data_IF_059890924861
#
_entry.id   IF_059890924861
#
_cell.length_a   1.000
_cell.length_b   1.000
_cell.length_c   1.000
_cell.angle_alpha   90.00
_cell.angle_beta   90.00
_cell.angle_gamma   90.00
#
_symmetry.space_group_name_H-M   'P 1'
#
loop_
_entity.id
_entity.type
_entity.pdbx_description
1 polymer ?
#
# COMPACT_ATOMS: atom_id res chain seq x y z
N UNK A 1 -11.49 2.21 -21.30
CA UNK A 1 -11.31 1.31 -20.39
C UNK A 1 -9.79 1.63 -20.08
N UNK A 2 -8.70 1.45 -18.81
CA UNK A 2 -7.15 1.17 -18.99
C UNK A 2 -6.73 0.23 -19.44
N UNK A 3 -6.15 -0.24 -20.55
CA UNK A 3 -5.83 -2.29 -20.40
C UNK A 3 -5.05 -2.27 -19.14
N UNK A 4 -5.32 -3.49 -18.49
CA UNK A 4 -4.36 -4.03 -17.32
C UNK A 4 -2.77 -4.06 -17.21
N UNK A 5 -2.31 -4.12 -18.76
CA UNK A 5 -0.93 -3.72 -18.20
C UNK A 5 -0.41 -2.15 -17.94
N UNK A 6 -1.50 -1.28 -18.36
CA UNK A 6 -1.11 0.42 -17.41
C UNK A 6 -1.95 0.89 -16.21
N UNK A 7 -2.53 -0.51 -15.21
CA UNK A 7 -3.35 -0.22 -14.06
C UNK A 7 -1.87 -0.23 -13.13
N UNK A 8 -0.98 -0.84 -13.03
CA UNK A 8 -0.13 -0.34 -11.95
C UNK A 8 0.64 1.02 -11.99
N UNK A 9 1.34 1.81 -13.52
CA UNK A 9 1.56 2.92 -13.35
C UNK A 9 0.95 3.66 -13.38
N UNK A 10 -0.72 3.34 -13.53
CA UNK A 10 -1.79 4.71 -13.45
C UNK A 10 -1.44 4.85 -11.80
N UNK A 11 -1.72 3.66 -11.08
CA UNK A 11 -1.69 4.32 -9.51
C UNK A 11 -0.33 4.49 -8.85
N UNK A 12 0.65 3.73 -9.45
CA UNK A 12 1.98 4.64 -9.09
C UNK A 12 1.91 5.58 -9.08
N UNK A 13 2.17 6.16 -10.79
CA UNK A 13 2.44 7.86 -10.83
C UNK A 13 1.50 8.68 -10.11
N UNK A 14 0.10 8.45 -9.62
CA UNK A 14 -0.87 9.68 -8.86
C UNK A 14 -0.16 9.16 -7.72
N UNK A 15 0.24 8.15 -6.84
CA UNK A 15 0.64 8.16 -5.67
C UNK A 15 2.20 8.60 -5.49
N UNK A 16 2.90 8.72 -6.48
CA UNK A 16 4.42 9.33 -6.52
C UNK A 16 4.09 10.97 -6.96
N UNK A 17 3.02 11.31 -7.18
CA UNK A 17 3.31 12.74 -7.30
C UNK A 17 2.53 12.91 -5.60
N UNK A 18 1.68 12.41 -5.08
CA UNK A 18 1.10 12.50 -3.77
C UNK A 18 2.18 12.63 -2.65
N UNK A 19 3.35 12.00 -3.37
CA UNK A 19 4.69 11.94 -2.27
C UNK A 19 5.70 13.04 -2.36
N UNK A 20 5.32 13.57 -3.90
CA UNK A 20 5.88 14.24 -4.21
C UNK A 20 5.58 16.16 -3.49
N UNK A 21 4.49 16.18 -3.94
CA UNK A 21 3.58 17.00 -3.04
C UNK A 21 3.98 16.79 -1.47
N UNK A 22 3.58 15.75 -1.01
CA UNK A 22 3.92 15.94 0.24
C UNK A 22 4.96 16.04 1.19
N UNK A 23 6.24 15.96 0.31
CA UNK A 23 7.36 16.63 0.52
C UNK A 23 7.91 18.10 0.73
N UNK A 24 6.83 18.94 0.60
CA UNK A 24 7.29 20.33 -0.40
C UNK A 24 6.93 21.01 0.61
N UNK A 25 6.96 22.06 1.17
CA UNK A 25 6.38 23.47 1.70
C UNK A 25 5.99 22.92 3.54
N UNK A 26 6.66 21.61 3.97
CA UNK A 26 6.45 21.04 5.25
C UNK A 26 7.87 20.67 5.86
N UNK A 27 8.44 20.45 7.28
CA UNK A 27 9.12 20.48 8.10
C UNK A 27 9.78 18.75 7.73
N UNK A 28 8.31 18.01 7.58
CA UNK A 28 8.61 16.67 7.52
C UNK A 28 7.29 16.12 6.37
N UNK A 29 7.93 15.13 5.34
CA UNK A 29 6.82 14.68 4.32
C UNK A 29 5.55 14.31 5.21
N UNK A 30 4.20 14.61 5.04
CA UNK A 30 3.20 14.32 5.39
C UNK A 30 2.81 12.75 4.85
N UNK A 31 1.94 12.26 5.31
CA UNK A 31 1.42 10.62 5.37
C UNK A 31 0.52 10.87 4.44
N UNK A 32 0.82 9.77 2.83
CA UNK A 32 -0.10 9.72 2.51
C UNK A 32 -0.94 8.59 2.32
N UNK A 33 -2.21 8.74 2.94
CA UNK A 33 -3.35 7.48 2.31
C UNK A 33 -4.08 7.49 0.61
N UNK A 34 -3.85 6.21 0.25
CA UNK A 34 -4.52 6.36 -1.18
C UNK A 34 -5.89 5.78 -0.99
N UNK A 35 -6.73 6.04 -1.55
CA UNK A 35 -7.87 6.39 -1.85
C UNK A 35 -8.68 4.96 -2.94
N UNK A 36 -9.04 3.77 -2.19
CA UNK A 36 -9.27 3.21 -3.51
C UNK A 36 -10.44 2.64 -3.44
N UNK A 37 -11.22 2.54 -4.53
CA UNK A 37 -12.27 1.93 -4.48
C UNK A 37 -12.34 0.01 -4.77
N UNK A 38 -13.38 -0.69 -4.18
CA UNK A 38 -13.65 -2.08 -4.12
C UNK A 38 -14.19 -2.36 -5.08
N UNK A 39 -14.53 -1.69 -6.33
CA UNK A 39 -14.99 -2.68 -7.86
C UNK A 39 -14.65 -1.35 -9.28
N UNK A 40 -14.52 -2.11 -10.22
CA UNK A 40 -14.07 -1.38 -11.51
C UNK A 40 -15.51 -0.81 -11.79
N UNK A 41 -14.78 0.70 -12.39
CA UNK A 41 -15.65 2.09 -12.44
C UNK A 41 -16.39 1.64 -13.44
N UNK A 42 -16.76 1.11 -14.31
CA UNK A 42 -17.09 0.80 -15.41
C UNK A 42 -18.52 -0.24 -15.33
N UNK A 43 -18.07 -1.56 -14.32
CA UNK A 43 -18.87 -2.78 -14.97
C UNK A 43 -19.45 -3.00 -12.70
N UNK A 44 -18.95 -1.95 -11.80
CA UNK A 44 -19.27 -2.42 -10.57
C UNK A 44 -18.74 -3.30 -10.06
N UNK A 45 -17.69 -4.61 -10.88
CA UNK A 45 -17.61 -5.78 -10.56
C UNK A 45 -16.77 -5.39 -9.23
N UNK A 46 -16.62 -6.53 -8.63
CA UNK A 46 -15.30 -6.41 -7.32
C UNK A 46 -14.10 -6.61 -7.81
N UNK A 47 -12.78 -5.55 -7.11
CA UNK A 47 -11.56 -5.71 -7.96
C UNK A 47 -11.44 -7.75 -7.86
N UNK A 48 -10.13 -8.60 -8.80
CA UNK A 48 -9.82 -9.33 -8.33
C UNK A 48 -9.17 -9.26 -7.70
N UNK A 49 -7.79 -10.54 -7.24
CA UNK A 49 -6.69 -10.16 -6.47
C UNK A 49 -5.85 -9.86 -6.97
N UNK A 50 -5.67 -9.97 -8.54
CA UNK A 50 -4.91 -8.95 -9.22
C UNK A 50 -4.67 -7.84 -9.33
N UNK A 51 -6.40 -7.20 -9.32
CA UNK A 51 -6.25 -6.12 -8.83
C UNK A 51 -6.12 -5.37 -8.01
N UNK A 52 -6.15 -6.38 -6.77
CA UNK A 52 -6.13 -5.91 -5.65
C UNK A 52 -4.25 -5.07 -5.56
N UNK A 53 -3.52 -6.35 -6.36
CA UNK A 53 -2.59 -6.35 -6.17
C UNK A 53 -1.77 -5.19 -6.96
N UNK A 54 -2.45 -4.94 -8.26
CA UNK A 54 -2.09 -3.48 -8.83
C UNK A 54 -2.56 -2.24 -8.13
N UNK A 55 -3.39 -2.46 -7.22
CA UNK A 55 -3.72 -1.28 -6.50
C UNK A 55 -3.00 -1.04 -4.81
N UNK A 56 -3.50 -1.45 -3.97
CA UNK A 56 -3.41 -1.85 -2.69
C UNK A 56 -1.72 -1.97 -2.51
N UNK A 57 -1.69 -3.03 -3.37
CA UNK A 57 -0.04 -3.29 -2.94
C UNK A 57 1.07 -2.51 -3.44
N UNK A 58 0.39 -2.27 -4.77
CA UNK A 58 1.53 -0.84 -5.27
C UNK A 58 1.22 0.33 -4.17
N UNK A 59 0.20 0.55 -3.48
CA UNK A 59 0.05 1.72 -2.29
C UNK A 59 1.39 1.22 -1.24
N UNK A 60 0.76 -0.14 -0.79
CA UNK A 60 2.24 -0.49 0.19
C UNK A 60 3.29 -0.64 -0.17
N UNK A 61 3.68 -1.32 -1.42
CA UNK A 61 5.19 -1.19 -2.16
C UNK A 61 5.95 0.36 -2.36
N UNK A 62 4.90 1.51 -2.65
CA UNK A 62 5.32 2.62 -2.42
C UNK A 62 5.60 3.54 -1.01
N UNK A 63 5.46 2.95 -0.02
CA UNK A 63 4.98 2.92 1.58
C UNK A 63 4.40 3.85 1.92
N UNK A 64 3.29 4.08 1.06
CA UNK A 64 2.39 4.91 1.83
C UNK A 64 1.61 4.57 3.33
N UNK A 65 1.48 5.30 3.78
CA UNK A 65 0.78 5.27 5.52
C UNK A 65 -0.65 4.82 5.82
N UNK A 66 -0.94 4.73 4.15
CA UNK A 66 -2.10 3.37 4.66
C UNK A 66 -3.55 3.99 3.52
N UNK A 67 -4.75 2.70 3.23
CA UNK A 67 -5.41 2.92 1.98
C UNK A 67 -6.60 3.21 2.85
N UNK A 68 -7.71 4.04 2.14
CA UNK A 68 -9.21 3.90 2.88
C UNK A 68 -9.64 3.62 1.65
N UNK A 69 -10.62 2.42 1.83
CA UNK A 69 -11.20 1.58 0.72
C UNK A 69 -12.32 2.06 1.13
N UNK A 70 -13.31 2.49 0.06
CA UNK A 70 -14.47 3.28 -0.74
C UNK A 70 -15.42 2.18 -1.10
N UNK A 71 -16.27 2.54 -0.51
CA UNK A 71 -17.50 1.49 -1.59
C UNK A 71 -19.36 2.83 -1.63
N UNK A 72 -20.17 2.55 -2.68
CA UNK A 72 -20.93 3.48 -2.81
C UNK A 72 -22.16 2.53 -2.16
N UNK A 73 -23.30 3.26 -2.34
CA UNK A 73 -24.32 2.31 -1.50
C UNK A 73 -25.02 1.27 -2.45
N UNK A 74 -24.43 1.20 -3.50
CA UNK A 74 -24.89 -0.31 -4.40
C UNK A 74 -24.82 -1.03 -3.75
N UNK A 75 -23.70 -1.36 -2.88
CA UNK A 75 -23.10 -2.70 -1.98
C UNK A 75 -23.96 -3.16 -1.10
N UNK A 76 -24.91 -2.20 -0.47
CA UNK A 76 -26.00 -2.71 0.23
C UNK A 76 -27.34 -2.20 0.16
N UNK A 77 -27.70 -2.34 -1.00
CA UNK A 77 -29.03 -1.82 -1.48
C UNK A 77 -30.19 -3.40 -1.79
N UNK A 78 -29.39 -4.72 -1.09
CA UNK A 78 -30.22 -4.80 -0.59
C UNK A 78 -29.42 -6.71 0.03
N UNK A 79 -30.32 -7.28 0.01
CA UNK A 79 -29.86 -8.24 1.01
C UNK A 79 -28.50 -9.38 0.12
N UNK A 80 -29.29 -9.79 -1.13
CA UNK A 80 -28.37 -10.45 -1.63
C UNK A 80 -26.60 -9.46 -2.24
N UNK A 81 -26.82 -8.02 -2.26
CA UNK A 81 -25.90 -7.19 -2.57
C UNK A 81 -24.85 -7.54 -1.12
N UNK A 82 -25.62 -7.29 -0.07
CA UNK A 82 -24.79 -7.29 1.32
C UNK A 82 -24.33 -8.41 1.99
N UNK A 83 -24.66 -9.89 0.88
CA UNK A 83 -23.92 -10.95 0.62
C UNK A 83 -23.21 -11.44 -0.18
N UNK A 84 -23.29 -10.67 -1.53
CA UNK A 84 -21.91 -10.74 -2.06
C UNK A 84 -20.80 -9.54 -1.94
N UNK A 85 -21.31 -8.78 -1.23
CA UNK A 85 -20.36 -8.20 -0.42
C UNK A 85 -19.66 -8.85 0.86
N UNK A 86 -20.19 -9.53 1.56
CA UNK A 86 -19.21 -10.50 2.42
C UNK A 86 -18.68 -11.52 1.78
N UNK A 87 -19.38 -12.34 0.38
CA UNK A 87 -18.53 -13.13 0.11
C UNK A 87 -16.77 -12.69 -0.28
N UNK A 88 -17.29 -11.19 -0.55
CA UNK A 88 -15.69 -10.22 -1.21
C UNK A 88 -15.12 -10.12 -0.03
N UNK A 89 -15.63 -9.73 0.77
CA UNK A 89 -14.72 -9.86 1.96
C UNK A 89 -14.03 -10.56 3.03
N UNK A 90 -14.80 -11.82 3.02
CA UNK A 90 -14.02 -13.09 3.25
C UNK A 90 -13.62 -13.78 2.42
N UNK A 91 -13.63 -13.61 1.51
CA UNK A 91 -12.95 -14.79 0.33
C UNK A 91 -11.90 -14.17 -0.51
N UNK A 92 -11.81 -12.57 -0.11
CA UNK A 92 -11.18 -11.85 -1.26
C UNK A 92 -10.17 -10.87 -0.73
N UNK A 93 -11.20 -9.80 -0.35
CA UNK A 93 -10.15 -8.43 0.02
C UNK A 93 -9.53 -8.73 1.40
N UNK A 94 -10.49 -9.24 2.43
CA UNK A 94 -9.79 -9.51 3.97
C UNK A 94 -8.61 -10.55 3.85
N UNK A 95 -8.05 -11.50 3.00
CA UNK A 95 -7.19 -12.54 2.96
C UNK A 95 -5.93 -11.27 2.43
N UNK A 96 -6.35 -11.02 1.53
CA UNK A 96 -5.07 -10.04 0.78
C UNK A 96 -4.94 -8.84 1.65
N UNK A 97 -5.57 -8.04 2.47
CA UNK A 97 -5.57 -6.97 3.27
C UNK A 97 -4.99 -7.43 4.70
N UNK A 98 -4.89 -8.70 5.06
CA UNK A 98 -4.24 -9.10 6.03
C UNK A 98 -2.87 -9.88 5.50
N UNK A 99 -2.83 -10.08 4.20
CA UNK A 99 -1.67 -10.41 3.99
C UNK A 99 0.08 -9.47 3.50
N UNK A 100 -0.76 -8.29 3.18
CA UNK A 100 0.15 -7.07 2.61
C UNK A 100 0.27 -6.80 3.80
N UNK A 101 -1.06 -6.01 4.82
CA UNK A 101 -0.28 -5.32 6.08
C UNK A 101 0.86 -6.14 7.13
N UNK A 102 0.49 -7.85 7.09
CA UNK A 102 1.53 -8.27 7.85
C UNK A 102 3.06 -8.63 7.35
N UNK A 103 2.70 -8.57 6.04
CA UNK A 103 4.20 -8.19 5.44
C UNK A 103 4.56 -6.65 5.49
N UNK A 104 4.19 -5.94 5.37
CA UNK A 104 4.52 -4.51 5.30
C UNK A 104 5.25 -3.86 7.18
N UNK A 105 4.42 -4.69 8.01
CA UNK A 105 4.56 -4.50 9.35
C UNK A 105 6.31 -5.71 9.60
N UNK A 106 6.13 -6.67 9.15
CA UNK A 106 7.26 -7.27 8.83
C UNK A 106 8.45 -7.18 8.68
N UNK A 107 8.31 -5.82 7.43
CA UNK A 107 9.11 -5.59 6.57
C UNK A 107 10.09 -4.63 7.39
N UNK A 108 8.70 -3.83 8.19
CA UNK A 108 9.23 -2.58 8.82
C UNK A 108 10.13 -3.08 9.88
N UNK A 109 10.04 -4.16 10.67
CA UNK A 109 10.86 -4.31 12.16
C UNK A 109 11.67 -5.12 11.46
N UNK A 110 12.09 -5.91 10.15
CA UNK A 110 12.98 -6.72 9.55
C UNK A 110 14.51 -5.50 8.88
N UNK A 111 13.70 -4.59 8.27
CA UNK A 111 14.72 -4.01 7.37
C UNK A 111 14.56 -2.45 7.66
N UNK A 112 13.49 -1.54 8.42
CA UNK A 112 13.42 -0.85 9.01
C UNK A 112 13.57 -0.22 10.70
N UNK A 113 13.94 -1.19 11.10
CA UNK A 113 14.17 -1.54 12.42
C UNK A 113 12.94 -0.72 13.38
N UNK A 114 11.60 -1.07 12.79
CA UNK A 114 10.34 -0.61 13.13
C UNK A 114 9.99 1.06 13.31
N UNK A 115 11.12 1.69 12.67
CA UNK A 115 11.13 3.17 12.64
C UNK A 115 10.77 4.03 11.42
N UNK A 116 10.25 2.73 10.20
CA UNK A 116 9.65 3.28 8.69
C UNK A 116 9.31 2.50 8.19
N UNK A 117 8.51 2.76 7.04
CA UNK A 117 7.97 2.14 6.00
C UNK A 117 9.24 1.51 5.11
N UNK A 118 9.04 0.00 4.61
CA UNK A 118 9.51 -0.70 3.36
C UNK A 118 8.94 0.31 2.16
N UNK A 119 9.70 0.85 1.16
CA UNK A 119 9.34 1.38 -0.14
C UNK A 119 9.97 1.15 -1.01
N UNK A 120 10.07 0.64 -2.59
CA UNK A 120 10.11 0.58 -3.35
C UNK A 120 11.36 2.14 -3.57
N UNK A 121 13.06 1.84 -3.87
CA UNK A 121 13.92 2.41 -4.22
C UNK A 121 14.05 2.92 -5.18
N UNK A 122 13.55 2.39 -6.46
CA UNK A 122 14.02 2.54 -7.80
C UNK A 122 13.33 2.00 -8.62
N UNK A 123 12.61 2.64 -9.95
CA UNK A 123 11.73 2.41 -11.44
C UNK A 123 11.99 1.20 -11.44
N UNK A 124 13.16 0.25 -11.43
CA UNK A 124 13.15 -1.25 -11.97
C UNK A 124 12.68 -2.23 -11.00
N UNK A 125 11.74 -1.94 -9.93
CA UNK A 125 11.39 -3.04 -8.76
C UNK A 125 9.90 -3.22 -8.82
N UNK A 126 9.33 -2.83 -10.33
CA UNK A 126 7.95 -3.03 -10.53
C UNK A 126 7.04 -4.46 -10.14
N UNK A 127 7.92 -5.09 -10.39
CA UNK A 127 7.40 -6.66 -9.77
C UNK A 127 7.41 -7.37 -8.71
N UNK A 128 7.93 -6.40 -7.71
CA UNK A 128 8.11 -6.63 -6.04
C UNK A 128 7.09 -6.23 -5.47
N UNK A 129 6.12 -7.48 -4.18
CA UNK A 129 5.39 -7.04 -3.88
C UNK A 129 5.35 -6.79 -2.23
N UNK A 130 5.13 -6.31 -1.24
CA UNK A 130 4.78 -6.88 0.11
C UNK A 130 4.03 -8.12 0.40
N UNK A 131 4.20 -9.00 0.10
CA UNK A 131 3.44 -10.18 0.54
C UNK A 131 4.35 -11.37 1.62
N UNK A 132 3.84 -11.97 2.30
CA UNK A 132 4.49 -13.51 3.08
C UNK A 132 4.54 -14.66 2.08
N UNK A 133 5.63 -15.46 2.13
CA UNK A 133 5.47 -16.16 1.65
C UNK A 133 4.49 -17.30 1.65
N UNK A 134 4.23 -18.17 1.24
CA UNK A 134 2.98 -19.87 1.16
C UNK A 134 3.06 -19.86 2.51
N UNK A 135 4.17 -20.27 3.12
CA UNK A 135 3.72 -20.78 4.38
C UNK A 135 4.09 -19.42 5.59
N UNK A 136 3.44 -18.59 5.05
CA UNK A 136 2.97 -17.23 5.89
C UNK A 136 4.63 -16.64 6.57
N UNK A 137 5.53 -17.07 6.41
CA UNK A 137 6.96 -16.56 6.91
C UNK A 137 6.99 -14.90 5.79
N UNK A 138 7.70 -13.98 6.64
CA UNK A 138 8.45 -12.87 6.02
C UNK A 138 9.37 -13.08 4.52
N UNK A 139 9.43 -12.12 3.49
CA UNK A 139 10.56 -12.23 2.55
C UNK A 139 11.19 -11.85 2.74
N UNK A 140 12.29 -11.96 2.04
CA UNK A 140 13.52 -11.61 1.96
C UNK A 140 13.62 -9.59 1.91
N UNK A 141 12.49 -9.28 1.06
CA UNK A 141 12.41 -8.16 0.59
C UNK A 141 13.40 -7.36 0.52
N UNK A 142 14.66 -8.01 -0.41
CA UNK A 142 15.94 -6.90 -0.57
C UNK A 142 15.55 -5.78 -1.51
N UNK A 143 14.39 -6.01 -2.50
CA UNK A 143 14.10 -4.59 -3.07
C UNK A 143 13.84 -3.53 -2.58
N UNK A 144 13.28 -3.52 -0.98
CA UNK A 144 12.86 -2.67 -0.38
C UNK A 144 14.02 -1.63 0.34
N UNK A 145 13.53 -0.15 0.46
CA UNK A 145 14.06 0.43 1.33
C UNK A 145 13.66 0.85 2.39
N UNK A 146 14.61 1.65 3.07
CA UNK A 146 12.95 2.41 4.01
C UNK A 146 12.87 3.79 3.66
N UNK A 147 11.80 4.15 4.20
CA UNK A 147 11.29 5.54 4.52
C UNK A 147 11.14 5.70 5.54
N UNK A 148 11.97 6.07 6.78
CA UNK A 148 11.59 6.66 8.22
C UNK A 148 10.84 7.45 8.81
N UNK A 149 9.90 7.05 9.91
CA UNK A 149 9.12 8.10 10.36
C UNK A 149 9.86 9.17 11.09
N UNK A 150 9.22 10.10 11.57
CA UNK A 150 9.56 11.41 12.30
C UNK A 150 10.55 11.05 13.21
N UNK A 151 11.95 11.71 13.55
CA UNK A 151 12.67 11.45 14.62
C UNK A 151 13.68 9.88 13.97
N UNK A 152 13.53 9.82 12.79
CA UNK A 152 14.80 8.55 12.64
C UNK A 152 15.33 8.81 11.17
N UNK A 153 16.28 8.26 10.79
CA UNK A 153 17.24 8.81 9.95
C UNK A 153 18.02 7.68 9.75
N UNK A 154 18.92 7.91 8.27
CA UNK A 154 19.51 6.66 7.80
C UNK A 154 19.23 5.49 7.15
N UNK A 155 19.53 4.62 6.28
CA UNK A 155 19.47 3.90 5.30
C UNK A 155 18.25 2.90 5.75
N UNK A 156 18.38 2.24 7.31
CA UNK A 156 17.19 1.28 7.69
C UNK A 156 16.84 2.02 8.96
N UNK A 157 16.75 3.07 9.02
CA UNK A 157 16.02 4.39 9.89
C UNK A 157 16.72 3.49 11.33
N UNK A 158 18.28 4.00 11.64
CA UNK A 158 18.52 3.00 12.95
C UNK A 158 18.82 4.32 13.85
N UNK A 159 19.11 5.17 12.89
CA UNK A 159 19.45 6.81 13.85
C UNK A 159 18.39 7.66 14.10
N UNK A 160 18.54 7.89 15.46
CA UNK A 160 17.79 8.95 16.01
C UNK A 160 18.39 10.20 15.28
N UNK A 161 17.37 10.64 14.70
CA UNK A 161 17.23 12.64 13.97
C UNK A 161 17.19 13.27 15.42
N UNK A 162 18.34 14.28 15.32
CA UNK A 162 18.34 15.58 16.32
C UNK A 162 16.73 16.08 16.05
N UNK A 163 16.60 16.75 17.38
CA UNK A 163 15.44 17.76 17.22
C UNK A 163 15.71 19.00 16.35
N UNK A 164 14.99 19.26 15.30
CA UNK A 164 15.32 20.70 14.44
C UNK A 164 14.91 21.76 15.71
N UNK A 165 15.69 22.48 16.33
CA UNK A 165 15.14 23.45 17.36
C UNK A 165 14.58 24.17 16.77
N UNK A 166 13.21 24.31 16.96
CA UNK A 166 12.03 25.27 16.34
C UNK A 166 12.51 27.32 16.74
#
# INVERSE_FOLDING_TARGET
MLPPIYHQAFVRNRLEEAFRVASVGHPHPLPVLAYARLTHRSSGRFLSRDDLVQTIGVSAALGAAGVVLWGDLSFSSSEEECWHLHDYLVGTLGPYVINVTRAAIACSHQRCHGHGRCAWQDEGQLEAFLHLQPDGSPGPWESFGCRCYLGWAGPTCQEPRPEAAA
#
